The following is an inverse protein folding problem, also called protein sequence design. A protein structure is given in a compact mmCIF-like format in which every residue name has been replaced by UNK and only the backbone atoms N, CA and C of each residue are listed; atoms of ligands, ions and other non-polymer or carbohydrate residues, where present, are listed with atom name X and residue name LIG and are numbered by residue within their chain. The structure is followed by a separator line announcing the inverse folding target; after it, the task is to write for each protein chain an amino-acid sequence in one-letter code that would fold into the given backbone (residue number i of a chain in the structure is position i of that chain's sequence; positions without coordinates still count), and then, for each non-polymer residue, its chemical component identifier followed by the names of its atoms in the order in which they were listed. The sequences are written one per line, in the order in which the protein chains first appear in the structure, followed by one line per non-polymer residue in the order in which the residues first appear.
data_IF_767230246313
#
_entry.id   IF_767230246313
#
_cell.length_a   1.000
_cell.length_b   1.000
_cell.length_c   1.000
_cell.angle_alpha   90.00
_cell.angle_beta   90.00
_cell.angle_gamma   90.00
#
_symmetry.space_group_name_H-M   'P 1'
#
loop_
_entity.id
_entity.type
_entity.pdbx_description
1 polymer ?
#
# COMPACT_ATOMS: atom_id res chain seq x y z
N UNK A 1 11.37 4.29 -9.99
CA UNK A 1 11.92 3.54 -10.89
C UNK A 1 12.36 2.69 -10.25
N UNK A 2 11.57 1.56 -10.16
CA UNK A 2 12.24 0.36 -9.54
C UNK A 2 12.04 -0.78 -10.56
N UNK A 3 13.21 -1.34 -11.21
CA UNK A 3 13.67 -2.30 -12.09
C UNK A 3 12.81 -3.62 -11.62
N UNK A 4 11.65 -3.91 -12.76
CA UNK A 4 11.03 -5.26 -12.63
C UNK A 4 12.11 -5.94 -12.84
N UNK A 5 12.00 -6.85 -11.78
CA UNK A 5 12.79 -8.34 -11.63
C UNK A 5 11.41 -9.41 -12.19
N UNK A 6 11.58 -9.00 -13.66
CA UNK A 6 10.94 -10.27 -15.08
C UNK A 6 12.03 -11.19 -14.34
N UNK A 7 11.14 -12.03 -13.85
CA UNK A 7 11.64 -13.75 -13.80
C UNK A 7 11.10 -14.75 -15.22
N UNK A 8 11.60 -13.97 -16.55
CA UNK A 8 12.65 -14.69 -17.56
C UNK A 8 12.79 -15.93 -17.80
N UNK A 9 12.15 -17.32 -17.45
CA UNK A 9 12.91 -18.31 -17.68
C UNK A 9 13.12 -18.78 -19.39
N UNK A 10 14.04 -17.76 -19.70
CA UNK A 10 14.44 -17.85 -21.26
C UNK A 10 15.31 -19.21 -20.96
N UNK A 11 15.20 -20.41 -21.59
CA UNK A 11 15.67 -21.12 -21.89
C UNK A 11 15.76 -21.52 -23.15
N UNK A 12 16.89 -20.86 -23.92
CA UNK A 12 17.22 -20.78 -25.48
C UNK A 12 17.26 -22.63 -25.68
N UNK A 13 16.39 -22.89 -26.54
CA UNK A 13 16.47 -24.77 -26.86
C UNK A 13 15.34 -24.79 -27.86
N UNK A 14 16.06 -24.94 -29.30
CA UNK A 14 15.29 -25.08 -30.74
C UNK A 14 14.45 -26.41 -30.54
N UNK A 15 13.58 -26.54 -30.93
CA UNK A 15 12.77 -27.41 -31.25
C UNK A 15 12.81 -28.49 -30.28
N UNK A 16 11.01 -28.99 -29.58
CA UNK A 16 11.05 -30.02 -28.45
C UNK A 16 10.11 -29.80 -28.01
N UNK A 17 8.72 -30.01 -28.13
CA UNK A 17 7.46 -30.18 -26.99
C UNK A 17 7.51 -29.75 -26.00
N UNK A 18 6.95 -28.47 -25.86
CA UNK A 18 6.79 -27.50 -24.62
C UNK A 18 5.37 -27.97 -23.99
N UNK A 19 5.19 -29.50 -23.79
CA UNK A 19 4.89 -30.34 -23.43
C UNK A 19 5.02 -30.27 -21.55
N UNK A 20 4.82 -29.24 -20.75
CA UNK A 20 4.78 -28.91 -19.01
C UNK A 20 3.60 -29.99 -18.80
N UNK A 21 4.82 -30.62 -18.10
CA UNK A 21 3.62 -32.15 -17.61
C UNK A 21 2.34 -31.30 -16.10
N UNK A 22 1.35 -31.77 -16.54
CA UNK A 22 -0.05 -30.93 -16.02
C UNK A 22 0.66 -30.66 -14.19
N UNK A 23 1.07 -31.76 -13.44
CA UNK A 23 1.49 -32.06 -12.55
C UNK A 23 2.88 -30.97 -12.49
N UNK A 24 3.99 -30.18 -12.82
CA UNK A 24 5.09 -29.90 -12.56
C UNK A 24 4.20 -28.61 -13.23
N UNK A 25 2.64 -28.23 -13.59
CA UNK A 25 2.25 -27.23 -13.79
C UNK A 25 1.25 -26.71 -12.72
N UNK A 26 0.96 -27.77 -12.12
CA UNK A 26 -0.28 -27.48 -10.80
C UNK A 26 0.97 -27.14 -9.49
N UNK A 27 2.00 -27.95 -9.70
CA UNK A 27 3.22 -27.17 -8.24
C UNK A 27 3.58 -25.80 -8.38
N UNK A 28 3.77 -25.64 -9.73
CA UNK A 28 4.19 -24.47 -10.29
C UNK A 28 3.15 -23.21 -9.67
N UNK A 29 1.74 -23.17 -9.76
CA UNK A 29 0.83 -22.96 -9.86
C UNK A 29 0.38 -22.88 -8.34
N UNK A 30 0.44 -23.49 -7.41
CA UNK A 30 0.66 -23.72 -5.87
C UNK A 30 1.68 -22.77 -5.20
N UNK A 31 2.74 -23.15 -5.92
CA UNK A 31 3.85 -21.95 -5.55
C UNK A 31 3.95 -20.83 -5.60
N UNK A 32 3.45 -20.16 -6.43
CA UNK A 32 2.89 -18.59 -6.98
C UNK A 32 1.99 -18.01 -6.16
N UNK A 33 0.68 -19.13 -5.70
CA UNK A 33 -0.31 -18.89 -4.69
C UNK A 33 0.15 -18.50 -3.67
N UNK A 34 1.37 -19.44 -3.27
CA UNK A 34 1.63 -19.05 -1.52
C UNK A 34 2.69 -18.12 -1.53
N UNK A 35 3.51 -17.61 -2.54
CA UNK A 35 4.77 -16.30 -2.61
C UNK A 35 3.54 -15.45 -2.73
N UNK A 36 2.72 -15.15 -3.51
CA UNK A 36 1.62 -14.12 -3.47
C UNK A 36 1.00 -13.64 -2.16
N UNK A 37 0.42 -14.35 -1.39
CA UNK A 37 -0.13 -14.72 0.00
C UNK A 37 0.82 -14.11 1.05
N UNK A 38 2.14 -14.71 0.70
CA UNK A 38 3.42 -14.11 1.91
C UNK A 38 3.61 -12.51 1.67
N UNK A 39 3.53 -12.03 0.19
CA UNK A 39 3.86 -10.66 0.10
C UNK A 39 2.75 -10.34 0.69
N UNK A 40 1.33 -10.48 0.34
CA UNK A 40 0.03 -9.99 0.75
C UNK A 40 0.05 -9.86 2.51
N UNK A 41 0.27 -10.81 3.11
CA UNK A 41 0.84 -10.77 4.54
C UNK A 41 1.60 -10.15 4.98
N UNK A 42 2.96 -9.69 4.44
CA UNK A 42 3.95 -9.08 4.51
C UNK A 42 3.21 -7.20 4.76
N UNK A 43 2.88 -6.90 3.39
CA UNK A 43 2.30 -5.69 3.15
C UNK A 43 1.50 -5.57 3.77
N UNK A 44 0.43 -6.20 4.81
CA UNK A 44 -0.43 -5.99 5.55
C UNK A 44 0.13 -5.61 6.91
N UNK A 45 1.60 -6.47 7.40
CA UNK A 45 2.40 -5.82 7.97
C UNK A 45 2.68 -4.76 8.22
N UNK A 46 3.72 -4.15 7.32
CA UNK A 46 3.98 -2.99 6.78
C UNK A 46 2.92 -1.78 6.40
N UNK A 47 1.45 -1.77 6.60
CA UNK A 47 0.83 -0.99 6.45
C UNK A 47 0.57 -1.11 7.94
N UNK A 48 0.51 -1.89 9.08
CA UNK A 48 0.17 -1.79 10.38
C UNK A 48 1.10 -0.97 11.06
N UNK A 49 2.70 -0.83 10.59
CA UNK A 49 3.52 -0.70 11.14
C UNK A 49 3.28 0.90 11.12
N UNK A 50 3.03 1.37 9.57
CA UNK A 50 3.17 2.92 9.11
C UNK A 50 2.38 3.14 10.11
N UNK A 51 0.54 2.34 10.35
CA UNK A 51 -0.26 3.00 11.14
C UNK A 51 -0.25 3.46 12.39
N UNK A 52 1.33 2.74 13.33
CA UNK A 52 1.09 3.17 14.14
C UNK A 52 2.16 4.35 14.18
N UNK A 53 3.52 4.49 13.27
CA UNK A 53 3.80 5.46 13.28
C UNK A 53 3.50 6.86 12.96
N UNK A 54 2.29 6.34 12.26
CA UNK A 54 1.50 7.84 11.97
C UNK A 54 0.72 8.31 13.01
N UNK A 55 0.07 6.71 14.09
CA UNK A 55 -0.36 7.47 15.37
C UNK A 55 0.66 8.02 16.59
N UNK A 56 1.28 7.42 16.45
CA UNK A 56 2.83 8.05 17.16
C UNK A 56 3.23 9.60 16.75
N UNK A 57 2.78 9.71 16.23
CA UNK A 57 3.70 11.15 15.08
C UNK A 57 2.26 12.51 16.07
N UNK A 58 0.81 11.59 15.77
CA UNK A 58 -0.23 12.75 16.06
C UNK A 58 0.00 12.60 17.99
N UNK A 59 0.42 11.39 18.30
CA UNK A 59 0.76 11.78 19.69
C UNK A 59 1.67 12.77 19.90
N UNK A 60 2.91 12.85 19.28
CA UNK A 60 4.37 13.66 19.71
C UNK A 60 3.73 14.97 19.52
N UNK A 61 2.89 15.18 17.93
CA UNK A 61 2.36 16.87 17.52
C UNK A 61 1.27 17.52 19.09
N UNK A 62 0.55 16.59 19.22
CA UNK A 62 -0.49 16.87 20.44
C UNK A 62 0.48 17.24 21.68
N UNK A 63 1.30 16.64 22.12
CA UNK A 63 1.91 16.69 23.10
C UNK A 63 3.11 18.05 22.82
N UNK A 64 3.18 18.05 21.89
CA UNK A 64 4.01 19.53 21.12
C UNK A 64 2.94 20.61 21.97
N UNK A 65 2.15 20.54 21.35
CA UNK A 65 0.92 21.49 21.16
C UNK A 65 0.38 21.88 22.87
N UNK A 66 0.66 20.45 23.34
CA UNK A 66 -0.49 20.63 24.56
C UNK A 66 0.82 21.74 25.40
N UNK A 67 2.45 21.07 25.82
CA UNK A 67 3.59 21.85 26.18
C UNK A 67 3.70 23.45 25.19
N UNK A 68 3.44 23.63 24.68
CA UNK A 68 3.30 25.25 23.86
C UNK A 68 2.69 26.17 24.58
N UNK A 69 1.32 25.66 24.46
CA UNK A 69 -0.16 26.40 25.09
C UNK A 69 0.00 26.18 26.36
N UNK A 70 0.57 25.60 27.05
CA UNK A 70 0.81 25.39 28.95
C UNK A 70 1.71 26.39 28.61
N UNK A 71 3.05 26.33 28.28
CA UNK A 71 3.83 27.66 27.98
C UNK A 71 3.33 29.31 28.02
N UNK A 72 2.49 29.00 26.85
CA UNK A 72 1.29 30.46 26.83
C UNK A 72 1.22 30.83 27.97
N UNK A 73 0.12 30.27 27.91
CA UNK A 73 -0.54 30.52 29.45
C UNK A 73 0.47 30.98 30.99
N UNK A 74 0.87 30.09 30.70
CA UNK A 74 2.13 30.24 32.32
C UNK A 74 3.07 31.70 31.89
N UNK A 75 3.36 32.10 30.76
CA UNK A 75 3.73 33.46 30.48
C UNK A 75 3.52 34.82 31.21
N UNK A 76 3.83 35.59 31.92
CA UNK A 76 3.42 36.81 32.59
C UNK A 76 3.13 38.15 31.37
N UNK A 77 2.30 38.65 31.35
CA UNK A 77 1.50 39.37 30.44
C UNK A 77 2.98 40.31 30.24
N UNK A 78 3.63 41.26 31.10
CA UNK A 78 4.03 42.05 31.06
C UNK A 78 5.50 41.65 30.63
N UNK A 79 5.79 40.75 30.36
CA UNK A 79 7.28 39.94 29.76
C UNK A 79 7.42 39.93 27.98
N UNK A 80 5.84 39.75 27.86
CA UNK A 80 5.87 39.50 26.12
C UNK A 80 5.64 40.88 25.49
N UNK A 81 6.06 42.13 25.37
CA UNK A 81 6.21 42.72 24.03
C UNK A 81 5.85 41.83 22.67
N UNK A 82 5.12 42.33 21.69
CA UNK A 82 4.61 41.73 20.49
C UNK A 82 5.88 41.94 19.43
N UNK A 83 7.21 42.05 19.78
CA UNK A 83 8.30 41.36 19.60
C UNK A 83 8.62 40.52 19.63
N UNK A 84 8.65 39.68 20.40
CA UNK A 84 8.74 38.17 20.79
C UNK A 84 7.80 37.79 20.37
N UNK A 85 6.72 38.11 19.90
CA UNK A 85 5.46 36.66 19.63
C UNK A 85 5.80 35.67 18.59
N UNK A 86 6.47 36.68 17.88
CA UNK A 86 6.87 36.22 16.28
C UNK A 86 7.68 34.32 16.65
N UNK A 87 8.70 34.23 17.76
CA UNK A 87 8.75 33.17 18.04
C UNK A 87 8.42 32.01 18.45
N UNK A 88 7.05 32.01 19.02
CA UNK A 88 6.20 31.06 19.54
C UNK A 88 5.74 31.00 17.94
N UNK A 89 5.24 31.33 16.99
CA UNK A 89 4.40 31.74 16.03
C UNK A 89 5.27 30.97 14.85
N UNK A 90 6.52 30.99 15.02
CA UNK A 90 7.47 30.84 14.40
C UNK A 90 7.86 29.20 14.45
N UNK A 91 7.68 28.77 15.99
CA UNK A 91 8.00 27.76 16.03
C UNK A 91 6.58 26.52 15.62
N UNK A 92 5.76 27.44 16.32
CA UNK A 92 4.37 26.60 15.78
C UNK A 92 3.85 26.58 14.42
N UNK A 93 4.42 27.27 13.72
CA UNK A 93 4.16 27.23 12.10
C UNK A 93 5.46 25.66 11.64
N UNK A 94 6.25 26.25 12.20
CA UNK A 94 7.53 24.89 11.30
C UNK A 94 7.38 23.29 12.25
N UNK A 95 6.58 23.83 12.96
CA UNK A 95 6.06 22.27 13.69
C UNK A 95 4.87 21.99 13.03
N UNK A 96 4.27 22.58 12.65
CA UNK A 96 2.98 22.18 11.79
C UNK A 96 3.50 21.83 10.46
N UNK A 97 4.64 22.71 9.71
CA UNK A 97 5.13 22.18 8.41
C UNK A 97 5.93 20.84 8.75
N UNK A 98 6.52 20.54 9.32
CA UNK A 98 7.05 19.23 9.47
C UNK A 98 6.47 17.72 9.99
N UNK A 99 5.23 18.35 10.35
CA UNK A 99 4.10 17.19 10.90
C UNK A 99 3.48 16.81 9.73
N UNK A 100 3.24 18.04 8.79
CA UNK A 100 2.77 17.42 8.06
C UNK A 100 3.59 17.09 6.82
N UNK A 101 4.39 17.50 6.54
CA UNK A 101 5.53 16.69 5.32
C UNK A 101 5.56 15.12 5.81
N UNK A 102 5.87 15.04 7.26
CA UNK A 102 5.92 14.11 8.05
C UNK A 102 4.58 12.93 7.63
N UNK A 103 3.23 13.45 7.73
CA UNK A 103 1.84 12.72 7.64
C UNK A 103 1.73 12.50 6.40
N UNK A 104 1.94 13.39 5.06
CA UNK A 104 1.86 13.16 3.81
C UNK A 104 2.98 11.67 3.49
N UNK A 105 4.19 11.74 3.72
CA UNK A 105 5.13 10.76 3.18
C UNK A 105 4.83 9.56 4.02
N UNK A 106 3.92 9.14 5.31
CA UNK A 106 4.00 8.33 5.57
C UNK A 106 2.49 8.01 4.98
N UNK A 107 1.64 8.58 4.97
CA UNK A 107 -0.03 8.12 3.88
C UNK A 107 0.63 8.05 2.90
N UNK A 108 1.77 8.58 1.98
CA UNK A 108 2.16 7.70 0.54
C UNK A 108 2.44 6.63 1.10
N UNK A 109 2.91 6.37 2.20
CA UNK A 109 3.30 4.62 2.15
C UNK A 109 2.79 3.88 2.23
N UNK A 110 1.65 4.08 3.41
CA UNK A 110 0.06 3.48 3.57
C UNK A 110 -0.03 3.09 2.35
N UNK A 111 -0.63 4.20 1.47
CA UNK A 111 -1.63 3.80 -0.35
C UNK A 111 -0.77 3.07 -0.90
N UNK A 112 0.85 3.75 -1.09
CA UNK A 112 1.89 2.54 -1.59
C UNK A 112 1.17 0.84 -1.56
N UNK A 113 1.79 0.52 0.09
CA UNK A 113 0.96 -0.96 0.39
C UNK A 113 -0.01 -1.06 0.24
N UNK A 114 -1.19 -0.62 0.34
CA UNK A 114 -2.45 -0.89 -0.36
C UNK A 114 -2.42 -0.97 -1.40
N UNK A 115 -1.72 -0.51 -2.46
CA UNK A 115 -2.18 -0.55 -4.09
C UNK A 115 -1.30 -1.67 -4.34
N UNK A 116 -0.06 -1.98 -3.97
CA UNK A 116 0.98 -3.28 -4.03
C UNK A 116 -0.18 -4.84 -3.47
N UNK A 117 -0.62 -4.21 -2.44
CA UNK A 117 -1.54 -5.45 -1.64
C UNK A 117 -2.60 -6.07 -2.09
N UNK A 118 -3.39 -4.66 -3.10
CA UNK A 118 -4.34 -4.79 -4.16
C UNK A 118 -4.23 -5.74 -4.99
N UNK A 119 -2.45 -5.16 -5.81
CA UNK A 119 -2.34 -5.79 -7.20
C UNK A 119 -1.96 -7.86 -6.48
N UNK A 120 -1.22 -7.71 -6.07
CA UNK A 120 -0.87 -9.25 -5.45
C UNK A 120 -2.62 -9.77 -4.80
N UNK A 121 -3.31 -9.23 -4.53
CA UNK A 121 -4.78 -10.15 -4.37
C UNK A 121 -5.48 -9.97 -5.53
N UNK A 122 -5.59 -9.60 -6.07
CA UNK A 122 -6.33 -9.80 -7.71
C UNK A 122 -5.04 -10.95 -8.75
N UNK A 123 -3.70 -10.97 -8.21
CA UNK A 123 -3.00 -11.66 -9.12
C UNK A 123 -3.15 -13.43 -8.52
N UNK A 124 -3.38 -12.95 -7.12
CA UNK A 124 -3.53 -14.48 -6.84
C UNK A 124 -4.71 -14.84 -6.81
N UNK A 125 -6.26 -14.35 -6.89
CA UNK A 125 -7.51 -14.68 -7.21
C UNK A 125 -7.23 -14.96 -8.70
N UNK A 126 -6.56 -14.44 -10.00
CA UNK A 126 -6.36 -15.01 -11.30
C UNK A 126 -5.43 -16.56 -11.05
N UNK A 127 -4.40 -16.73 -10.24
CA UNK A 127 -3.82 -17.84 -10.29
C UNK A 127 -4.62 -18.83 -10.18
N UNK A 128 -5.42 -18.60 -8.54
CA UNK A 128 -6.49 -19.39 -7.78
C UNK A 128 -7.57 -19.39 -8.92
N UNK A 129 -7.84 -19.00 -10.18
CA UNK A 129 -8.76 -18.92 -11.02
C UNK A 129 -8.37 -20.03 -12.15
N UNK A 130 -7.07 -19.97 -12.82
CA UNK A 130 -6.44 -20.80 -13.35
C UNK A 130 -6.18 -22.06 -13.00
N UNK A 131 -6.10 -22.39 -11.38
CA UNK A 131 -5.26 -23.90 -10.82
C UNK A 131 -6.58 -24.65 -11.24
N UNK A 132 -7.67 -23.60 -10.63
CA UNK A 132 -9.44 -24.90 -10.60
C UNK A 132 -9.05 -24.81 -11.94
N UNK A 133 -9.45 -24.23 -13.19
CA UNK A 133 -9.85 -24.24 -14.23
C UNK A 133 -8.39 -25.53 -15.12
N UNK A 134 -7.39 -25.58 -14.51
CA UNK A 134 -6.59 -26.65 -14.59
C UNK A 134 -6.82 -28.04 -14.13
N UNK A 135 -7.30 -28.08 -12.93
CA UNK A 135 -7.64 -28.72 -12.48
C UNK A 135 -8.56 -29.66 -13.03
N UNK A 136 -10.19 -28.78 -12.96
CA UNK A 136 -11.38 -29.26 -13.63
C UNK A 136 -10.66 -29.94 -14.83
N UNK A 137 -9.85 -29.25 -16.24
CA UNK A 137 -9.66 -29.75 -17.19
C UNK A 137 -8.98 -31.49 -17.35
N UNK A 138 -8.04 -31.49 -16.40
CA UNK A 138 -7.33 -32.62 -15.74
C UNK A 138 -8.19 -33.68 -15.72
N UNK A 139 -9.11 -33.53 -14.66
CA UNK A 139 -10.20 -34.51 -13.83
C UNK A 139 -10.99 -34.59 -14.66
N UNK A 140 -12.09 -33.80 -15.89
CA UNK A 140 -12.40 -34.10 -17.25
C UNK A 140 -11.98 -34.75 -18.50
N UNK A 141 -10.48 -34.66 -18.49
CA UNK A 141 -9.64 -35.48 -19.47
C UNK A 141 -9.39 -36.72 -19.21
N UNK A 142 -9.48 -36.83 -17.59
CA UNK A 142 -9.42 -38.09 -17.35
C UNK A 142 -10.08 -39.32 -16.98
N UNK A 143 -11.30 -38.39 -16.72
CA UNK A 143 -12.23 -39.35 -17.15
C UNK A 143 -13.30 -39.53 -17.90
N UNK A 144 -12.42 -38.74 -19.29
CA UNK A 144 -13.03 -39.10 -20.27
C UNK A 144 -11.79 -40.24 -21.07
N UNK A 145 -10.48 -40.01 -20.80
CA UNK A 145 -9.42 -40.75 -21.27
C UNK A 145 -9.47 -42.45 -20.48
N UNK A 146 -10.17 -41.80 -19.96
CA UNK A 146 -10.16 -43.59 -18.97
C UNK A 146 -11.84 -44.52 -19.86
N UNK A 147 -12.45 -43.64 -20.45
CA UNK A 147 -13.23 -44.30 -22.07
C UNK A 147 -12.96 -44.43 -23.07
N UNK A 148 -11.52 -43.59 -23.36
CA UNK A 148 -11.06 -43.95 -24.52
C UNK A 148 -9.46 -44.02 -24.76
N UNK A 149 -9.05 -45.28 -24.98
CA UNK A 149 -7.81 -45.84 -24.65
C UNK A 149 -6.80 -45.30 -25.22
N UNK A 150 -6.09 -44.25 -25.45
CA UNK A 150 -5.22 -43.27 -26.01
C UNK A 150 -5.21 -42.38 -26.93
N UNK A 151 -5.81 -41.32 -25.99
CA UNK A 151 -6.44 -39.89 -26.24
C UNK A 151 -5.23 -39.42 -25.18
N UNK A 152 -4.21 -38.41 -25.90
CA UNK A 152 -2.92 -38.19 -24.80
C UNK A 152 -3.61 -36.73 -24.60
N UNK A 153 -3.15 -36.28 -23.28
CA UNK A 153 -4.08 -35.11 -22.34
C UNK A 153 -3.41 -34.08 -23.53
N UNK A 154 -4.60 -32.60 -23.87
CA UNK A 154 -3.46 -31.71 -24.42
C UNK A 154 -2.66 -30.84 -23.96
N UNK A 155 -1.33 -30.61 -24.92
CA UNK A 155 -0.37 -29.81 -23.90
C UNK A 155 -1.24 -28.66 -23.51
N UNK A 156 -0.52 -28.43 -22.22
CA UNK A 156 -0.95 -27.12 -21.66
C UNK A 156 0.26 -26.08 -22.29
N UNK A 157 -0.13 -25.06 -23.12
CA UNK A 157 0.41 -24.09 -22.91
C UNK A 157 1.37 -23.29 -22.20
N UNK A 158 2.46 -22.63 -22.36
CA UNK A 158 3.13 -21.86 -21.14
C UNK A 158 1.79 -20.63 -21.00
N UNK A 159 1.73 -19.79 -21.60
CA UNK A 159 0.62 -19.12 -21.39
C UNK A 159 -0.78 -19.55 -20.67
N UNK A 160 -1.23 -20.50 -20.33
CA UNK A 160 -2.25 -20.92 -19.33
C UNK A 160 -1.75 -21.21 -18.14
N UNK A 161 -0.30 -20.54 -17.30
CA UNK A 161 0.26 -20.48 -16.43
C UNK A 161 0.77 -19.09 -16.32
N UNK A 162 1.17 -18.34 -17.16
CA UNK A 162 1.70 -17.04 -17.59
C UNK A 162 0.50 -15.57 -16.72
N UNK A 163 0.93 -15.58 -15.31
CA UNK A 163 0.29 -15.02 -14.51
C UNK A 163 0.46 -13.53 -14.92
N UNK A 164 -0.18 -12.30 -15.51
CA UNK A 164 0.01 -11.02 -16.27
C UNK A 164 -0.20 -10.52 -14.75
N UNK A 165 0.99 -9.30 -14.58
CA UNK A 165 0.60 -8.45 -13.02
C UNK A 165 -0.68 -7.53 -13.98
N UNK A 166 -1.43 -8.02 -12.94
CA UNK A 166 -2.81 -7.10 -12.90
C UNK A 166 -3.01 -5.99 -11.83
N UNK A 167 -2.58 -4.82 -12.48
CA UNK A 167 -3.20 -3.43 -11.50
C UNK A 167 -4.66 -3.57 -11.68
N UNK A 168 -5.00 -2.42 -10.55
CA UNK A 168 -6.04 -1.65 -9.91
C UNK A 168 -6.64 -0.56 -10.91
N UNK A 169 -8.00 -0.60 -10.89
CA UNK A 169 -8.12 -0.20 -11.97
C UNK A 169 -7.93 1.99 -11.80
N UNK A 170 -7.71 2.50 -12.41
CA UNK A 170 -7.47 3.85 -11.96
C UNK A 170 -8.51 4.62 -11.25
N UNK A 171 -9.53 4.34 -11.74
CA UNK A 171 -10.48 4.83 -10.15
C UNK A 171 -10.49 4.75 -8.72
N UNK A 172 -9.80 4.05 -8.57
CA UNK A 172 -9.55 3.16 -7.38
C UNK A 172 -8.25 4.26 -6.62
N UNK A 173 -7.50 4.45 -7.21
CA UNK A 173 -6.29 5.81 -7.07
C UNK A 173 -7.16 7.54 -6.41
N UNK A 174 -8.45 7.55 -7.64
CA UNK A 174 -9.36 8.30 -7.10
C UNK A 174 -10.05 8.40 -5.84
N UNK A 175 -10.10 7.59 -5.39
CA UNK A 175 -10.82 7.69 -4.16
C UNK A 175 -9.82 7.56 -2.70
N UNK A 176 -8.71 7.57 -3.01
CA UNK A 176 -7.83 7.89 -2.09
C UNK A 176 -7.27 9.30 -2.23
N UNK A 177 -7.31 9.84 -3.50
CA UNK A 177 -6.98 11.19 -3.90
C UNK A 177 -7.98 12.58 -3.26
N UNK A 178 -9.43 12.19 -3.41
CA UNK A 178 -10.70 12.59 -3.02
C UNK A 178 -10.56 12.68 -1.24
N UNK A 179 -10.65 11.35 -0.79
CA UNK A 179 -10.26 11.26 0.81
C UNK A 179 -9.18 11.93 1.41
N UNK A 180 -8.13 12.47 0.84
CA UNK A 180 -6.46 12.80 1.25
C UNK A 180 -6.57 14.63 1.33
N UNK A 181 -7.69 14.76 0.11
CA UNK A 181 -8.15 16.28 -0.05
C UNK A 181 -8.93 16.85 1.20
N UNK A 182 -9.83 15.75 1.61
CA UNK A 182 -10.29 15.98 2.85
C UNK A 182 -9.53 16.50 4.32
N UNK A 183 -8.97 15.01 4.34
CA UNK A 183 -8.28 15.18 5.74
C UNK A 183 -6.67 16.47 5.56
N UNK A 184 -6.19 16.57 4.71
CA UNK A 184 -5.44 18.34 4.22
C UNK A 184 -6.18 19.53 4.63
N UNK A 185 -7.74 19.55 4.36
CA UNK A 185 -8.78 20.84 4.54
C UNK A 185 -8.45 20.73 5.74
N UNK A 186 -9.32 19.54 6.35
CA UNK A 186 -9.38 19.43 7.80
C UNK A 186 -7.73 19.76 8.83
N UNK A 187 -7.06 19.55 8.43
CA UNK A 187 -5.38 19.93 9.04
C UNK A 187 -5.04 21.26 8.63
N UNK A 188 -5.77 21.66 7.30
CA UNK A 188 -5.30 23.10 7.54
C UNK A 188 -5.55 24.25 8.31
N UNK A 189 -7.55 23.93 8.13
CA UNK A 189 -8.36 24.63 9.37
C UNK A 189 -7.80 24.59 10.75
N UNK A 190 -7.43 23.26 11.29
CA UNK A 190 -6.47 23.50 12.33
C UNK A 190 -5.19 24.37 12.59
N UNK A 191 -4.32 24.89 11.79
CA UNK A 191 -3.38 25.08 11.46
C UNK A 191 -3.93 26.94 11.28
N UNK A 192 -4.57 26.99 11.09
CA UNK A 192 -5.97 28.77 11.04
C UNK A 192 -6.25 28.56 12.12
N UNK A 193 -6.61 28.08 12.74
CA UNK A 193 -7.57 28.08 13.92
C UNK A 193 -6.16 28.25 15.17
N UNK A 194 -4.99 27.30 15.20
CA UNK A 194 -4.24 27.45 16.34
C UNK A 194 -3.32 28.61 16.38
N UNK A 195 -3.20 29.03 14.98
CA UNK A 195 -2.37 30.24 14.68
C UNK A 195 -3.17 31.51 15.58
N UNK A 196 -4.35 31.75 14.70
CA UNK A 196 -5.70 32.39 15.25
C UNK A 196 -5.86 32.74 17.37
N UNK A 197 -6.09 31.63 17.68
CA UNK A 197 -5.90 31.41 19.01
C UNK A 197 -4.68 31.68 19.73
N UNK A 198 -3.02 31.21 19.01
CA UNK A 198 -2.00 31.62 19.65
C UNK A 198 -1.40 33.28 19.48
N UNK A 199 -2.02 34.07 18.50
CA UNK A 199 -1.82 35.33 18.13
C UNK A 199 -3.35 36.21 19.19
N UNK A 200 -4.27 36.24 19.40
CA UNK A 200 -5.48 36.00 20.60
C UNK A 200 -4.80 36.23 21.90
N UNK A 201 -4.32 35.16 22.67
CA UNK A 201 -3.51 34.25 23.57
C UNK A 201 -1.79 35.30 23.92
N UNK A 202 -1.34 35.87 22.69
CA UNK A 202 0.02 36.64 22.94
C UNK A 202 -0.02 38.22 22.95
N UNK A 203 -1.45 38.81 21.84
CA UNK A 203 -1.57 39.88 21.82
C UNK A 203 -2.90 40.98 22.17
N UNK A 204 -3.27 40.48 22.91
CA UNK A 204 -4.94 40.51 23.71
C UNK A 204 -4.86 39.98 25.10
#
# INVERSE_FOLDING_TARGET
MAAETLVGYGGEGEGGDGAVGVEAAIQALNTIIQLHFEKILEKKRDVDTQKKELWRLFQLFFLFLAVVLAAQLGASPDRLQCRHCWAPIGLLSLAHLVFYVAVAQTLRCINGFKYQRRCHKLTLALATDRLKLLKLRFFSSSASAAAAAGAEPPPVLPSDFEIHYQEPPESYLGKFKRSWALHFGFLLCTFGFMVSASVVLLCF
#
